data_IF_059323133929
#
_entry.id   IF_059323133929
#
_cell.length_a   1.000
_cell.length_b   1.000
_cell.length_c   1.000
_cell.angle_alpha   90.00
_cell.angle_beta   90.00
_cell.angle_gamma   90.00
#
_symmetry.space_group_name_H-M   'P 1'
#
loop_
_entity.id
_entity.type
_entity.pdbx_description
1 polymer ?
#
# COMPACT_ATOMS: atom_id res chain seq x y z
N UNK A 1 -12.70 14.98 -34.15
CA UNK A 1 -12.59 15.30 -32.91
C UNK A 1 -11.52 14.91 -32.45
N UNK A 2 -10.78 16.45 -31.51
CA UNK A 2 -10.16 16.59 -30.56
C UNK A 2 -9.55 14.72 -29.87
N UNK A 3 -8.74 14.46 -30.19
CA UNK A 3 -8.70 13.42 -29.37
C UNK A 3 -7.69 13.76 -28.25
N UNK A 4 -8.33 13.30 -27.01
CA UNK A 4 -8.14 13.54 -25.95
C UNK A 4 -6.50 12.86 -25.46
N UNK A 5 -5.55 13.16 -25.72
CA UNK A 5 -4.16 12.26 -25.29
C UNK A 5 -3.79 11.85 -23.80
N UNK A 6 -5.03 12.34 -22.96
CA UNK A 6 -4.78 12.50 -21.60
C UNK A 6 -6.07 11.58 -21.26
N UNK A 7 -5.51 10.29 -20.92
CA UNK A 7 -6.86 9.74 -20.16
C UNK A 7 -6.75 9.67 -18.25
N UNK A 8 -6.51 11.32 -18.12
CA UNK A 8 -6.93 11.64 -16.98
C UNK A 8 -8.13 10.91 -15.83
N UNK A 9 -7.07 10.53 -15.01
CA UNK A 9 -7.54 9.91 -13.63
C UNK A 9 -9.12 10.36 -13.16
N UNK A 10 -10.69 9.82 -13.19
CA UNK A 10 -11.96 10.27 -12.39
C UNK A 10 -11.43 11.26 -11.15
N UNK A 11 -10.24 11.01 -10.31
CA UNK A 11 -10.14 11.79 -9.06
C UNK A 11 -9.74 12.97 -9.30
N UNK A 12 -8.40 12.77 -10.24
CA UNK A 12 -7.84 14.22 -10.43
C UNK A 12 -9.07 15.37 -11.14
N UNK A 13 -9.85 14.78 -11.95
CA UNK A 13 -10.81 15.34 -12.84
C UNK A 13 -11.83 15.77 -11.58
N UNK A 14 -12.25 15.06 -10.71
CA UNK A 14 -13.26 15.46 -9.68
C UNK A 14 -12.68 16.63 -8.77
N UNK A 15 -11.42 16.28 -8.54
CA UNK A 15 -10.62 17.85 -7.56
C UNK A 15 -10.43 18.69 -8.43
N UNK A 16 -10.31 18.84 -10.27
CA UNK A 16 -10.50 20.05 -10.80
C UNK A 16 -11.89 20.32 -10.69
N UNK A 17 -12.74 20.10 -11.35
CA UNK A 17 -14.03 20.66 -10.50
C UNK A 17 -14.61 20.85 -9.25
N UNK A 18 -14.10 20.57 -8.22
CA UNK A 18 -14.41 20.81 -6.77
C UNK A 18 -13.14 20.36 -5.99
N UNK A 19 -11.96 21.75 -5.61
CA UNK A 19 -11.22 21.63 -5.07
C UNK A 19 -11.23 21.57 -3.73
N UNK A 20 -12.68 21.85 -3.28
CA UNK A 20 -13.09 21.66 -1.76
C UNK A 20 -13.66 19.74 -1.57
N UNK A 21 -13.94 19.32 -2.71
CA UNK A 21 -13.92 18.27 -2.53
C UNK A 21 -12.85 16.92 -1.88
N UNK A 22 -12.76 15.92 -3.03
CA UNK A 22 -11.48 15.45 -2.80
C UNK A 22 -10.26 15.54 -2.73
N UNK A 23 -9.23 15.02 -2.41
CA UNK A 23 -7.78 15.28 -2.56
C UNK A 23 -7.63 14.24 -3.94
N UNK A 24 -6.68 15.27 -5.13
CA UNK A 24 -6.39 14.10 -6.11
C UNK A 24 -5.39 13.39 -5.79
N UNK A 25 -5.33 12.50 -4.58
CA UNK A 25 -4.08 12.38 -3.72
C UNK A 25 -4.60 10.48 -4.57
N UNK A 26 -4.11 9.84 -5.37
CA UNK A 26 -4.53 8.71 -5.36
C UNK A 26 -4.08 6.65 -4.87
N UNK A 27 -2.79 7.26 -4.29
CA UNK A 27 -1.96 6.22 -3.51
C UNK A 27 -1.36 6.80 -1.98
N UNK A 28 -0.84 6.27 -1.08
CA UNK A 28 -0.23 6.80 0.24
C UNK A 28 0.35 5.46 1.00
N UNK A 29 1.48 5.51 1.67
CA UNK A 29 1.82 4.81 2.18
C UNK A 29 2.35 4.93 3.87
N UNK A 30 2.39 4.24 4.47
CA UNK A 30 2.68 4.57 5.89
C UNK A 30 3.42 3.08 6.56
N UNK A 31 4.68 3.48 6.85
CA UNK A 31 5.67 2.94 7.86
C UNK A 31 5.40 2.62 9.52
N UNK A 32 4.44 1.58 9.69
CA UNK A 32 4.23 1.91 11.29
C UNK A 32 5.20 1.39 11.93
N UNK A 33 5.46 2.12 12.91
CA UNK A 33 6.45 1.90 14.10
C UNK A 33 5.72 1.13 15.36
N UNK A 34 7.05 0.38 15.90
CA UNK A 34 6.71 -0.92 16.75
C UNK A 34 6.57 0.22 18.13
N UNK A 35 5.14 1.52 18.28
CA UNK A 35 4.94 1.79 19.04
C UNK A 35 3.35 2.24 18.99
N UNK A 36 2.61 2.18 20.27
CA UNK A 36 1.39 2.63 20.09
C UNK A 36 0.88 3.98 19.37
N UNK A 37 1.97 4.99 20.34
CA UNK A 37 1.90 6.75 19.93
C UNK A 37 2.93 6.99 19.20
N UNK A 38 3.15 8.33 18.51
CA UNK A 38 3.88 8.94 17.72
C UNK A 38 3.33 9.26 16.33
N UNK A 39 4.18 9.83 15.64
CA UNK A 39 3.86 10.13 14.02
C UNK A 39 3.35 9.05 13.10
N UNK A 40 4.17 7.93 13.76
CA UNK A 40 3.93 6.57 12.96
C UNK A 40 3.90 5.57 13.24
N UNK A 41 3.36 5.78 14.73
CA UNK A 41 2.75 4.86 15.92
C UNK A 41 1.18 3.66 15.23
N UNK A 42 0.93 3.14 15.77
CA UNK A 42 -0.03 2.06 15.33
C UNK A 42 -1.61 2.92 15.45
N UNK A 43 -1.46 3.27 16.03
CA UNK A 43 -2.40 4.59 16.73
C UNK A 43 -2.77 5.81 15.17
N UNK A 44 -1.76 6.47 14.88
CA UNK A 44 -1.54 7.55 13.94
C UNK A 44 -1.39 6.93 12.98
N UNK A 45 -1.59 5.32 12.70
CA UNK A 45 -1.56 4.66 10.75
C UNK A 45 -3.15 4.67 10.58
N UNK A 46 -4.25 4.01 12.15
CA UNK A 46 -5.33 4.00 11.91
C UNK A 46 -6.17 5.35 11.54
N UNK A 47 -5.67 6.30 12.22
CA UNK A 47 -5.72 7.50 11.72
C UNK A 47 -5.95 8.35 10.39
N UNK A 48 -4.62 7.72 9.85
CA UNK A 48 -4.12 8.23 8.50
C UNK A 48 -4.57 7.32 7.52
N UNK A 49 -5.02 5.82 7.76
CA UNK A 49 -5.78 4.79 7.12
C UNK A 49 -7.32 5.79 6.78
N UNK A 50 -7.93 5.89 8.22
CA UNK A 50 -9.01 6.60 7.90
C UNK A 50 -9.30 7.83 7.27
N UNK A 51 -8.65 8.15 7.54
CA UNK A 51 -7.79 9.46 6.44
C UNK A 51 -8.46 9.85 5.19
N UNK A 52 -7.44 8.94 4.54
CA UNK A 52 -6.74 8.27 3.29
C UNK A 52 -8.23 7.53 2.55
N UNK A 53 -8.81 6.72 3.38
CA UNK A 53 -9.68 5.90 2.55
C UNK A 53 -11.18 6.87 2.55
N UNK A 54 -11.34 7.51 3.78
CA UNK A 54 -12.45 8.96 3.21
C UNK A 54 -12.34 9.63 2.15
N UNK A 55 -10.86 9.97 2.12
CA UNK A 55 -10.42 10.49 0.77
C UNK A 55 -10.64 9.82 -0.49
N UNK A 56 -11.10 8.97 -0.65
CA UNK A 56 -10.99 7.67 -1.69
C UNK A 56 -9.00 7.24 -1.74
N UNK A 57 -8.33 7.31 -1.38
CA UNK A 57 -7.01 6.58 -1.53
C UNK A 57 -6.78 5.84 -1.00
N UNK A 58 -5.69 4.87 -1.79
CA UNK A 58 -5.70 3.42 -1.48
C UNK A 58 -4.43 3.77 0.02
N UNK A 59 -4.20 2.64 0.42
CA UNK A 59 -3.41 2.82 1.38
C UNK A 59 -2.79 1.38 1.55
N UNK A 60 -1.30 1.89 1.39
CA UNK A 60 -0.33 0.42 2.02
C UNK A 60 0.16 1.01 2.97
N UNK A 61 -0.14 -0.25 4.00
CA UNK A 61 0.30 -0.11 5.49
C UNK A 61 1.79 -1.41 5.56
N UNK A 62 2.87 -0.65 6.16
CA UNK A 62 3.87 -1.44 6.23
C UNK A 62 3.77 -2.10 7.75
N UNK A 63 4.10 -3.45 7.95
CA UNK A 63 3.51 -3.80 9.44
C UNK A 63 5.22 -4.11 10.25
N UNK A 64 6.51 -4.42 9.13
CA UNK A 64 7.75 -4.94 9.33
C UNK A 64 8.85 -4.98 10.57
N UNK A 65 8.08 -3.54 11.14
CA UNK A 65 8.96 -2.96 12.31
C UNK A 65 8.06 -3.50 13.75
N UNK A 66 6.68 -4.04 13.74
CA UNK A 66 6.00 -4.62 14.43
C UNK A 66 6.58 -6.03 14.90
N UNK A 67 6.38 -6.08 16.57
CA UNK A 67 7.15 -7.25 17.16
C UNK A 67 6.17 -8.64 16.66
N UNK A 68 6.56 -9.88 16.93
CA UNK A 68 6.19 -11.14 15.84
C UNK A 68 5.44 -11.42 17.38
N UNK A 69 3.95 -11.89 16.70
CA UNK A 69 3.20 -12.38 17.89
C UNK A 69 4.04 -13.45 18.98
N UNK A 70 3.61 -13.15 19.85
CA UNK A 70 4.34 -13.61 21.48
C UNK A 70 5.37 -12.81 22.07
N UNK A 71 6.13 -12.20 21.39
CA UNK A 71 7.06 -11.67 21.73
C UNK A 71 6.82 -10.85 22.86
N UNK A 72 7.27 -11.26 24.05
CA UNK A 72 7.62 -10.97 25.68
C UNK A 72 8.91 -9.16 25.65
N UNK A 73 8.17 -8.30 25.74
CA UNK A 73 8.47 -7.02 25.42
C UNK A 73 9.15 -7.35 27.79
N UNK A 74 10.18 -5.89 27.65
CA UNK A 74 11.15 -6.05 28.92
C UNK A 74 9.81 -4.85 29.97
N UNK A 75 9.03 -4.52 28.99
CA UNK A 75 7.47 -3.78 30.18
C UNK A 75 6.76 -4.90 30.64
N UNK A 76 6.74 -6.32 29.96
CA UNK A 76 6.03 -7.66 30.39
C UNK A 76 4.77 -7.53 29.61
N UNK A 77 4.48 -6.64 28.32
CA UNK A 77 3.61 -6.93 27.20
C UNK A 77 3.88 -7.95 26.62
N UNK A 78 2.95 -8.57 26.32
CA UNK A 78 3.18 -9.40 24.82
C UNK A 78 2.53 -9.36 23.58
N UNK A 79 3.19 -9.20 22.39
CA UNK A 79 3.13 -8.54 21.51
C UNK A 79 2.00 -9.57 20.68
N UNK A 80 1.29 -8.60 20.42
CA UNK A 80 -0.20 -9.53 19.49
C UNK A 80 0.18 -9.95 18.63
N UNK A 81 1.72 -9.48 17.30
CA UNK A 81 1.97 -9.56 16.01
C UNK A 81 0.81 -8.85 14.81
N UNK A 82 1.77 -8.64 13.61
CA UNK A 82 1.22 -7.81 12.39
C UNK A 82 -0.30 -8.08 12.14
N UNK A 83 -0.11 -9.46 12.17
CA UNK A 83 -1.79 -10.49 11.69
C UNK A 83 -2.98 -9.67 12.42
N UNK A 84 -2.96 -9.72 13.72
CA UNK A 84 -3.45 -8.85 14.33
C UNK A 84 -4.16 -7.53 14.18
N UNK A 85 -2.80 -6.62 14.27
CA UNK A 85 -3.29 -5.46 13.62
C UNK A 85 -3.64 -5.25 12.77
N UNK A 86 -3.52 -6.28 11.43
CA UNK A 86 -3.87 -6.54 10.51
C UNK A 86 -5.33 -6.30 10.12
N UNK A 87 -6.52 -7.11 11.28
CA UNK A 87 -7.23 -7.32 11.37
C UNK A 87 -8.62 -5.80 11.30
N UNK A 88 -7.30 -4.35 12.52
CA UNK A 88 -8.20 -3.76 12.63
C UNK A 88 -8.14 -2.92 11.27
N UNK A 89 -7.21 -3.13 10.35
CA UNK A 89 -7.00 -2.10 8.88
C UNK A 89 -8.07 -2.72 7.82
N UNK A 90 -8.37 -4.44 8.49
CA UNK A 90 -9.42 -5.20 7.64
C UNK A 90 -10.74 -4.89 7.95
N UNK A 91 -11.06 -4.57 9.23
CA UNK A 91 -12.09 -3.70 9.77
C UNK A 91 -12.58 -2.09 9.21
N UNK A 92 -11.19 -0.99 9.73
CA UNK A 92 -11.33 0.23 8.95
C UNK A 92 -11.82 0.04 7.49
N UNK A 93 -11.34 -0.72 6.03
CA UNK A 93 -11.69 -0.94 5.26
C UNK A 93 -13.13 -1.23 4.74
N UNK A 94 -13.42 -2.29 5.72
CA UNK A 94 -14.97 -2.85 5.35
C UNK A 94 -15.88 -1.55 5.82
N UNK A 95 -15.47 -0.89 6.99
CA UNK A 95 -16.45 0.03 7.57
C UNK A 95 -16.75 1.30 7.24
N UNK A 96 -15.56 1.79 6.53
CA UNK A 96 -15.29 3.18 5.59
C UNK A 96 -15.85 3.14 4.18
N UNK A 97 -15.43 1.93 3.53
CA UNK A 97 -16.25 1.35 2.21
C UNK A 97 -17.55 1.53 2.07
N UNK A 98 -18.44 1.08 3.62
CA UNK A 98 -20.05 1.10 3.37
C UNK A 98 -20.88 2.35 3.56
N UNK A 99 -20.15 3.71 3.60
CA UNK A 99 -20.67 4.81 4.33
C UNK A 99 -20.53 6.07 3.34
N UNK A 100 -20.99 5.82 2.34
CA UNK A 100 -21.08 7.25 1.32
C UNK A 100 -21.02 7.15 -0.20
N UNK A 101 -21.75 8.15 -0.98
CA UNK A 101 -21.28 8.05 -2.62
C UNK A 101 -20.20 7.18 -3.13
N UNK A 102 -19.13 6.60 -2.78
CA UNK A 102 -17.96 6.01 -2.69
C UNK A 102 -17.70 4.66 -2.62
N UNK A 103 -17.60 3.72 -3.54
CA UNK A 103 -17.66 2.70 -2.71
C UNK A 103 -16.00 1.31 -2.68
N UNK A 104 -15.05 2.95 -3.38
CA UNK A 104 -13.56 1.81 -3.49
C UNK A 104 -12.62 2.26 -2.79
N UNK A 105 -12.50 2.11 -1.67
CA UNK A 105 -10.73 1.79 -0.72
C UNK A 105 -10.41 0.90 -1.04
N UNK A 106 -9.01 0.75 -0.76
CA UNK A 106 -8.21 -0.33 -0.92
C UNK A 106 -7.26 -0.07 0.33
N UNK A 107 -7.22 -1.24 0.86
CA UNK A 107 -5.80 -1.59 2.21
C UNK A 107 -5.15 -2.53 1.64
N UNK A 108 -3.73 -2.11 1.42
CA UNK A 108 -2.47 -3.64 1.26
C UNK A 108 -1.76 -3.72 2.28
N UNK A 109 -1.78 -4.89 3.42
CA UNK A 109 -0.66 -5.05 4.46
C UNK A 109 0.74 -5.33 3.77
N UNK A 110 1.92 -5.07 4.07
CA UNK A 110 3.07 -5.32 3.47
C UNK A 110 3.78 -5.80 4.65
N UNK A 111 4.20 -6.99 4.90
CA UNK A 111 5.56 -7.47 5.43
C UNK A 111 6.83 -7.72 4.83
N UNK A 112 7.68 -8.12 5.68
CA UNK A 112 9.36 -8.35 4.98
C UNK A 112 9.71 -9.79 5.47
N UNK A 113 9.81 -9.78 4.47
CA UNK A 113 10.00 -12.09 4.00
C UNK A 113 10.87 -12.54 4.99
N UNK A 114 11.96 -11.43 5.93
CA UNK A 114 12.93 -11.72 7.00
C UNK A 114 11.98 -11.40 8.79
N UNK A 115 10.63 -11.23 8.26
CA UNK A 115 10.03 -11.07 9.69
C UNK A 115 9.78 -12.59 10.17
N UNK A 116 9.75 -12.72 11.79
CA UNK A 116 9.40 -13.92 12.34
C UNK A 116 7.96 -14.25 11.93
N UNK A 117 6.68 -13.47 12.00
CA UNK A 117 5.55 -13.72 11.72
C UNK A 117 5.08 -13.82 10.37
N UNK A 118 6.34 -13.75 9.00
CA UNK A 118 6.25 -14.05 7.76
C UNK A 118 4.98 -15.17 7.69
N UNK A 119 5.28 -16.24 8.06
CA UNK A 119 4.13 -17.37 7.69
C UNK A 119 2.47 -17.37 8.22
N UNK A 120 2.67 -16.93 9.17
CA UNK A 120 1.21 -16.38 9.99
C UNK A 120 0.57 -15.58 8.58
N UNK A 121 1.41 -14.49 8.44
CA UNK A 121 0.99 -13.49 7.59
C UNK A 121 0.74 -14.46 6.10
N UNK A 122 1.24 -15.16 5.80
CA UNK A 122 1.09 -15.93 4.42
C UNK A 122 -0.43 -16.66 4.60
N UNK A 123 -0.34 -17.18 5.61
CA UNK A 123 -0.96 -18.42 5.62
C UNK A 123 -2.49 -18.15 6.57
N UNK A 124 -2.82 -16.68 7.13
CA UNK A 124 -3.38 -16.57 7.24
C UNK A 124 -5.02 -16.43 6.72
N UNK A 125 -5.63 -17.05 6.82
CA UNK A 125 -7.14 -17.54 6.25
C UNK A 125 -7.81 -15.94 5.25
N UNK A 126 -8.62 -16.37 4.28
CA UNK A 126 -9.12 -15.00 3.49
C UNK A 126 -10.38 -14.52 4.48
N UNK A 127 -10.83 -15.22 5.28
CA UNK A 127 -11.85 -14.69 6.21
C UNK A 127 -11.48 -13.91 7.08
N UNK A 128 -10.30 -14.32 7.63
CA UNK A 128 -9.67 -13.44 8.80
C UNK A 128 -9.04 -11.85 8.65
N UNK A 129 -8.82 -12.15 7.28
CA UNK A 129 -8.07 -10.90 6.48
C UNK A 129 -8.80 -10.04 5.27
N UNK A 130 -10.58 -10.21 5.37
CA UNK A 130 -11.88 -10.46 4.31
C UNK A 130 -11.39 -9.17 3.47
N UNK A 131 -10.71 -7.77 3.73
CA UNK A 131 -10.60 -6.54 3.15
C UNK A 131 -9.62 -6.11 2.74
N UNK A 132 -8.61 -6.73 3.14
CA UNK A 132 -7.11 -6.17 2.89
C UNK A 132 -6.47 -6.91 1.88
N UNK A 133 -5.54 -6.61 0.83
CA UNK A 133 -4.60 -7.44 0.24
C UNK A 133 -3.56 -7.63 1.50
N UNK A 134 -2.85 -8.63 0.83
CA UNK A 134 -1.11 -9.03 1.88
C UNK A 134 0.06 -8.77 0.56
N UNK A 135 1.01 -8.44 0.75
CA UNK A 135 2.51 -8.22 0.14
C UNK A 135 3.81 -8.47 1.09
N UNK A 136 4.35 -9.50 0.51
CA UNK A 136 5.65 -9.89 0.72
C UNK A 136 6.59 -9.12 0.81
N UNK A 137 7.51 -7.95 0.93
CA UNK A 137 8.64 -6.76 0.78
C UNK A 137 9.65 -8.02 0.37
N UNK A 138 11.07 -8.26 -0.26
CA UNK A 138 11.83 -9.28 -0.42
C UNK A 138 13.24 -8.41 -0.80
N UNK A 139 14.01 -9.03 -0.38
CA UNK A 139 15.52 -8.81 -1.48
C UNK A 139 15.82 -9.66 -1.72
N UNK A 140 16.95 -10.00 -2.58
CA UNK A 140 17.70 -11.09 -2.86
C UNK A 140 18.50 -12.06 -1.44
N UNK A 141 19.17 -11.38 -1.22
CA UNK A 141 19.48 -11.53 0.60
C UNK A 141 18.79 -12.26 0.95
N UNK A 142 17.16 -11.41 1.48
CA UNK A 142 16.01 -12.23 2.19
C UNK A 142 15.82 -14.15 1.89
N UNK A 143 16.11 -13.54 0.34
CA UNK A 143 14.82 -15.30 0.07
C UNK A 143 16.76 -16.33 -0.26
N UNK A 144 17.80 -15.94 0.02
CA UNK A 144 18.71 -16.68 0.35
C UNK A 144 18.69 -16.99 1.33
N UNK A 145 18.71 -16.37 2.63
CA UNK A 145 18.86 -16.91 3.74
C UNK A 145 17.43 -17.54 4.26
N UNK A 146 16.06 -17.54 3.43
CA UNK A 146 14.89 -17.68 3.84
C UNK A 146 14.86 -19.92 4.15
N UNK A 147 14.45 -20.19 4.45
CA UNK A 147 14.39 -21.76 4.90
C UNK A 147 13.40 -22.21 3.70
N UNK A 148 13.60 -23.20 3.48
CA UNK A 148 12.51 -24.12 2.59
C UNK A 148 11.11 -23.71 2.75
N UNK A 149 10.62 -23.84 4.15
CA UNK A 149 9.33 -24.07 4.75
C UNK A 149 9.06 -22.65 4.07
N UNK A 150 9.23 -21.44 4.50
CA UNK A 150 9.32 -19.77 4.03
C UNK A 150 9.10 -19.56 2.79
N UNK A 151 10.17 -20.05 1.75
CA UNK A 151 9.77 -20.19 0.81
C UNK A 151 8.94 -20.82 -0.30
N UNK A 152 8.44 -22.10 0.80
CA UNK A 152 7.46 -22.67 -0.32
C UNK A 152 5.90 -22.17 -0.18
N UNK A 153 5.92 -21.89 1.53
CA UNK A 153 4.53 -20.88 1.79
C UNK A 153 4.39 -19.63 0.92
N UNK A 154 5.15 -19.04 0.54
CA UNK A 154 5.09 -18.21 -0.25
C UNK A 154 4.82 -18.20 -1.05
N UNK A 155 5.30 -19.12 -2.13
CA UNK A 155 5.37 -19.40 -3.78
C UNK A 155 4.24 -19.68 -3.70
N UNK A 156 3.39 -20.50 -2.81
CA UNK A 156 1.94 -21.68 -2.76
C UNK A 156 1.13 -20.18 -2.37
N UNK A 157 1.35 -19.13 -1.60
CA UNK A 157 0.49 -18.00 -1.56
C UNK A 157 0.87 -16.93 -2.31
N UNK A 158 1.53 -17.01 -3.52
CA UNK A 158 1.57 -16.25 -4.86
C UNK A 158 0.79 -16.83 -5.80
N UNK A 159 1.28 -18.15 -6.13
CA UNK A 159 0.12 -19.70 -6.88
C UNK A 159 -0.98 -19.28 -6.57
N UNK A 160 -1.98 -19.01 -5.31
CA UNK A 160 -3.32 -18.77 -4.96
C UNK A 160 -3.79 -17.26 -5.21
N UNK A 161 -3.27 -16.49 -5.57
CA UNK A 161 -3.26 -15.42 -5.92
C UNK A 161 -3.59 -14.95 -4.16
N UNK A 162 -3.34 -15.00 -3.23
CA UNK A 162 -3.31 -14.35 -1.92
C UNK A 162 -2.16 -13.36 -1.50
N UNK A 163 -0.96 -13.79 -2.05
CA UNK A 163 0.07 -12.94 -1.84
C UNK A 163 0.65 -12.13 -3.07
N UNK A 164 1.13 -11.16 -2.99
CA UNK A 164 1.68 -10.41 -3.97
C UNK A 164 3.24 -9.85 -3.74
N UNK A 165 4.13 -9.62 -4.52
CA UNK A 165 5.68 -10.12 -3.99
C UNK A 165 5.85 -8.94 -4.67
N UNK A 166 6.83 -8.11 -3.57
CA UNK A 166 7.41 -6.34 -3.84
C UNK A 166 8.97 -6.49 -3.60
N UNK A 167 9.76 -5.95 -4.30
CA UNK A 167 10.92 -5.98 -4.35
C UNK A 167 11.64 -4.28 -3.25
N UNK A 168 12.27 -4.93 -2.35
CA UNK A 168 12.65 -3.73 -1.44
C UNK A 168 13.00 -2.62 -2.51
N UNK A 169 13.04 -1.22 -1.92
CA UNK A 169 14.21 -0.45 -2.75
C UNK A 169 14.25 0.85 -1.70
N UNK A 170 15.19 1.41 -2.31
CA UNK A 170 16.14 2.52 -1.61
C UNK A 170 16.00 3.91 -2.82
N UNK A 171 15.79 5.30 -1.64
CA UNK A 171 16.25 6.45 -2.79
C UNK A 171 17.32 6.68 -2.84
N UNK A 172 18.28 7.53 -3.55
CA UNK A 172 19.89 7.89 -3.62
C UNK A 172 19.98 8.68 -2.70
N UNK A 173 19.83 8.54 -1.56
CA UNK A 173 20.17 8.65 -0.27
C UNK A 173 20.36 7.33 1.12
N UNK A 174 19.80 6.49 0.58
CA UNK A 174 19.89 5.29 0.98
C UNK A 174 19.01 4.89 1.91
N UNK A 175 17.62 5.81 2.10
CA UNK A 175 16.65 5.72 2.35
C UNK A 175 15.92 4.55 2.26
N UNK A 176 15.40 3.81 3.13
CA UNK A 176 13.86 3.20 2.52
C UNK A 176 13.12 3.84 1.80
N UNK A 177 12.09 3.87 0.81
CA UNK A 177 10.99 3.84 0.31
C UNK A 177 10.48 2.79 -0.05
N UNK A 178 8.90 2.72 -0.03
CA UNK A 178 8.27 1.80 0.25
C UNK A 178 6.64 1.79 -0.37
N UNK A 179 6.89 0.57 -1.29
CA UNK A 179 5.48 0.05 -2.54
C UNK A 179 4.12 0.73 -1.84
N UNK A 180 3.41 1.29 -2.68
CA UNK A 180 1.86 1.67 -2.72
C UNK A 180 1.36 0.44 -2.50
N UNK A 181 -0.28 0.81 -2.89
CA UNK A 181 -1.35 -0.15 -2.74
C UNK A 181 -1.56 -0.81 -4.21
N UNK A 182 -0.67 -0.87 -5.38
CA UNK A 182 -0.67 -1.45 -6.64
C UNK A 182 0.69 -1.45 -7.31
N UNK A 183 1.70 -1.55 -6.19
CA UNK A 183 3.31 -1.63 -6.43
C UNK A 183 3.88 -0.94 -7.27
N UNK A 184 3.30 -0.14 -8.30
CA UNK A 184 3.48 1.02 -9.25
C UNK A 184 4.55 2.03 -8.71
N UNK A 185 4.29 2.50 -7.35
CA UNK A 185 4.65 3.20 -7.08
C UNK A 185 5.98 3.38 -5.74
N UNK A 186 6.73 3.89 -5.19
CA UNK A 186 7.54 3.64 -4.03
C UNK A 186 7.59 5.23 -3.69
N UNK A 187 7.41 5.00 -2.12
CA UNK A 187 7.40 6.24 -1.50
C UNK A 187 7.97 6.75 -0.31
N UNK A 188 8.70 7.54 0.63
CA UNK A 188 8.86 7.57 1.48
C UNK A 188 7.53 7.17 2.72
N UNK A 189 7.72 6.87 3.76
CA UNK A 189 6.56 7.02 4.74
C UNK A 189 5.88 8.08 5.30
N UNK A 190 4.71 8.00 4.93
CA UNK A 190 3.38 8.89 5.34
C UNK A 190 3.53 9.75 3.50
N UNK A 191 4.02 9.63 3.10
CA UNK A 191 4.04 9.85 1.14
C UNK A 191 3.25 10.09 0.48
N UNK A 192 2.43 10.53 -0.58
CA UNK A 192 1.09 10.69 -1.11
C UNK A 192 1.90 10.83 -2.74
N UNK A 193 0.83 10.03 -3.67
CA UNK A 193 1.16 10.13 -5.05
C UNK A 193 -0.10 10.38 -6.04
N UNK A 194 -0.07 11.22 -6.88
CA UNK A 194 -1.22 11.79 -7.85
C UNK A 194 -0.71 10.94 -9.02
N UNK A 195 -1.32 10.58 -9.70
CA UNK A 195 -1.58 9.54 -11.10
C UNK A 195 -2.34 10.42 -12.29
N UNK A 196 -2.03 10.02 -13.20
CA UNK A 196 -2.38 10.20 -14.82
C UNK A 196 -2.19 9.61 -15.80
N UNK A 197 -2.84 9.15 -16.82
CA UNK A 197 -2.07 8.81 -17.69
C UNK A 197 -2.48 8.83 -19.19
N UNK A 198 -1.19 8.65 -20.18
CA UNK A 198 -1.39 9.21 -21.80
C UNK A 198 -2.00 8.11 -22.37
N UNK A 199 -3.16 8.51 -23.10
CA UNK A 199 -3.93 7.24 -24.16
C UNK A 199 -3.08 6.75 -25.18
N UNK A 200 -2.03 6.17 -25.08
CA UNK A 200 -1.28 6.05 -26.03
C UNK A 200 -2.08 5.43 -27.45
N UNK A 201 -2.62 4.80 -27.53
CA UNK A 201 -3.87 4.42 -28.32
C UNK A 201 -4.41 5.43 -29.36
N UNK A 202 -4.63 6.61 -28.86
CA UNK A 202 -4.64 8.19 -29.82
C UNK A 202 -3.37 8.87 -30.05
N UNK A 203 -2.42 8.12 -29.70
CA UNK A 203 -1.28 8.78 -30.27
C UNK A 203 -0.31 8.32 -31.47
N UNK A 204 0.55 9.15 -32.18
CA UNK A 204 0.92 8.36 -33.31
C UNK A 204 2.32 8.69 -32.73
N UNK A 205 3.87 8.15 -33.25
CA UNK A 205 4.91 8.08 -32.60
C UNK A 205 5.46 9.77 -32.47
N UNK A 206 5.36 10.79 -33.61
CA UNK A 206 5.56 11.93 -33.24
C UNK A 206 4.46 12.39 -32.67
N UNK A 207 3.73 12.27 -31.82
CA UNK A 207 3.25 12.87 -30.96
C UNK A 207 3.01 12.62 -29.54
N UNK A 208 3.77 11.47 -29.02
CA UNK A 208 3.88 11.22 -28.03
C UNK A 208 5.22 12.27 -26.73
N UNK A 209 6.10 12.53 -27.26
CA UNK A 209 6.55 13.86 -26.64
C UNK A 209 5.76 14.87 -26.01
N UNK A 210 4.69 15.17 -27.29
CA UNK A 210 4.19 16.17 -26.94
C UNK A 210 2.68 15.91 -25.89
N UNK A 211 2.68 14.53 -25.81
CA UNK A 211 1.30 14.40 -24.81
C UNK A 211 2.07 14.00 -23.74
N UNK A 212 3.30 13.29 -23.42
CA UNK A 212 4.09 13.37 -22.19
C UNK A 212 4.27 15.14 -21.78
N UNK A 213 4.54 15.91 -22.37
CA UNK A 213 4.57 17.19 -22.11
C UNK A 213 3.57 17.95 -21.08
N UNK A 214 2.31 17.83 -22.18
CA UNK A 214 0.88 18.04 -21.57
C UNK A 214 0.27 17.73 -20.73
N UNK A 215 0.50 16.06 -20.66
CA UNK A 215 0.29 15.56 -19.27
C UNK A 215 0.43 16.37 -18.00
N UNK A 216 1.86 16.31 -17.81
CA UNK A 216 2.79 16.47 -17.46
C UNK A 216 2.15 18.19 -16.68
N UNK A 217 1.91 19.12 -17.47
CA UNK A 217 1.72 19.99 -17.33
C UNK A 217 0.37 20.80 -16.71
N UNK A 218 -0.50 19.63 -16.54
CA UNK A 218 -1.96 19.64 -16.35
C UNK A 218 -1.87 18.96 -15.16
N UNK A 219 -1.06 18.46 -14.22
CA UNK A 219 -0.91 17.78 -13.09
C UNK A 219 -0.21 19.00 -12.23
#
# INVERSE_FOLDING_TARGET
>A
MSTDLIARTGRVQSWIDDPKGRLPVSCTVINVSNEMEGPNGIEASWKFASHALRNGAGVAIHLSELDPRGFERDSGVVASGPVSFGRIYSALNETLRRGGKYKNGAIVLHIDARHDDLIEFIETPRDVLPWVKRCVNITQEWWDESSQEKKNALLKGIKKGDIWLNKVRYDSNGNRIFGNVCLEVYLPSRGTCLLQHISLGACTVGTIPSAFIAGMSEL
#
